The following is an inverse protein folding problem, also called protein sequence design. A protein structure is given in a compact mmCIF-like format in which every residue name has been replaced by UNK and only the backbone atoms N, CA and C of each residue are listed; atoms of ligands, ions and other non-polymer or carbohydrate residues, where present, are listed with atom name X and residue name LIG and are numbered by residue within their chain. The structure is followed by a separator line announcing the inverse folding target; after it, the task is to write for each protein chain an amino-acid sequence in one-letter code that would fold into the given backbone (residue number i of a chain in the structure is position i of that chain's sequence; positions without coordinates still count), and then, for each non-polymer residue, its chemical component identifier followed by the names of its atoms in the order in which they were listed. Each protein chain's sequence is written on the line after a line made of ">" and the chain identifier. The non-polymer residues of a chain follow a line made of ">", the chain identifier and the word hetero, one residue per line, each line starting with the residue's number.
data_IF_877720128364
#
_entry.id   IF_877720128364
#
_cell.length_a   1.000
_cell.length_b   1.000
_cell.length_c   1.000
_cell.angle_alpha   90.00
_cell.angle_beta   90.00
_cell.angle_gamma   90.00
#
_symmetry.space_group_name_H-M   'P 1'
#
loop_
_entity.id
_entity.type
_entity.pdbx_description
1 polymer ?
#
# COMPACT_ATOMS: atom_id res chain seq x y z
N UNK A 1 11.02 -7.51 -47.47
CA UNK A 1 12.30 -6.69 -47.11
C UNK A 1 13.26 -7.61 -46.00
N UNK A 2 13.87 -8.19 -46.12
CA UNK A 2 14.15 -9.42 -44.96
C UNK A 2 15.88 -8.35 -44.38
N UNK A 3 15.06 -8.12 -43.34
CA UNK A 3 16.70 -7.83 -42.27
C UNK A 3 17.28 -8.47 -41.25
N UNK A 4 17.71 -8.86 -42.37
CA UNK A 4 18.90 -10.04 -41.30
C UNK A 4 19.80 -9.14 -40.11
N UNK A 5 19.05 -9.47 -38.97
CA UNK A 5 19.56 -9.21 -37.93
C UNK A 5 20.26 -10.32 -37.16
N UNK A 6 21.31 -9.64 -37.38
CA UNK A 6 22.69 -10.70 -36.97
C UNK A 6 23.30 -10.85 -35.53
N UNK A 7 22.92 -11.85 -35.51
CA UNK A 7 23.39 -12.56 -33.52
C UNK A 7 24.86 -12.19 -33.48
N UNK A 8 25.30 -10.99 -32.64
CA UNK A 8 26.15 -10.67 -32.41
C UNK A 8 26.57 -11.34 -31.03
N UNK A 9 26.83 -12.80 -31.00
CA UNK A 9 27.17 -13.93 -29.94
C UNK A 9 28.63 -13.32 -29.70
N UNK A 10 28.63 -12.36 -28.63
CA UNK A 10 29.82 -11.94 -27.75
C UNK A 10 29.83 -12.40 -26.49
N UNK A 11 30.34 -13.73 -26.47
CA UNK A 11 30.53 -14.18 -24.82
C UNK A 11 31.32 -13.35 -24.44
N UNK A 12 31.37 -12.87 -23.68
CA UNK A 12 32.15 -12.83 -22.27
C UNK A 12 31.76 -12.54 -21.31
N UNK A 13 32.27 -13.16 -19.85
CA UNK A 13 32.41 -12.89 -18.47
C UNK A 13 31.82 -13.61 -17.88
N UNK A 14 32.25 -14.88 -17.30
CA UNK A 14 32.11 -15.64 -16.39
C UNK A 14 32.43 -14.45 -15.54
N UNK A 15 31.80 -13.69 -15.02
CA UNK A 15 31.67 -12.88 -13.07
C UNK A 15 31.11 -14.53 -12.22
N UNK A 16 32.29 -14.65 -11.71
CA UNK A 16 31.71 -15.44 -10.31
C UNK A 16 32.12 -14.18 -9.37
N UNK A 17 30.36 -14.18 -9.04
CA UNK A 17 30.12 -13.31 -8.02
C UNK A 17 30.28 -14.43 -7.28
N UNK A 18 31.01 -14.76 -6.15
CA UNK A 18 30.73 -15.48 -5.40
C UNK A 18 29.79 -14.70 -4.11
N UNK A 19 29.17 -14.85 -3.98
CA UNK A 19 28.18 -14.74 -3.01
C UNK A 19 28.56 -15.57 -1.98
N UNK A 20 29.55 -14.51 -1.39
CA UNK A 20 29.38 -14.54 0.26
C UNK A 20 27.99 -14.87 0.58
N UNK A 21 27.93 -15.83 1.10
CA UNK A 21 26.74 -15.96 2.03
C UNK A 21 27.08 -15.55 3.35
N UNK A 22 27.30 -13.63 3.56
CA UNK A 22 27.20 -13.30 4.65
C UNK A 22 25.81 -14.39 5.19
N UNK A 23 25.97 -15.52 5.93
CA UNK A 23 25.27 -15.88 7.61
C UNK A 23 24.45 -14.72 8.12
N UNK A 24 23.53 -13.89 7.57
CA UNK A 24 22.96 -12.83 8.60
C UNK A 24 22.72 -13.91 10.09
N UNK A 25 23.61 -14.20 10.76
CA UNK A 25 23.74 -14.35 11.77
C UNK A 25 23.43 -13.11 12.58
N UNK A 26 21.88 -12.81 13.08
CA UNK A 26 21.45 -12.18 13.70
C UNK A 26 21.91 -12.56 15.31
N UNK A 27 22.73 -11.67 15.56
CA UNK A 27 23.25 -11.42 17.21
C UNK A 27 22.14 -11.12 18.00
N UNK A 28 21.57 -12.45 18.22
CA UNK A 28 20.72 -12.30 19.86
C UNK A 28 21.56 -12.26 20.12
N UNK A 29 21.47 -10.95 20.79
CA UNK A 29 22.35 -10.56 21.95
C UNK A 29 21.26 -10.71 22.84
N UNK A 30 21.30 -11.34 23.55
CA UNK A 30 20.60 -11.46 24.93
C UNK A 30 20.94 -10.19 25.72
N UNK A 31 20.88 -9.61 25.27
CA UNK A 31 21.04 -8.22 26.58
C UNK A 31 20.16 -9.23 27.13
N UNK A 32 20.88 -9.27 28.48
CA UNK A 32 20.31 -9.45 29.37
C UNK A 32 20.02 -8.04 30.28
N UNK A 33 18.64 -7.49 30.78
CA UNK A 33 18.28 -6.65 30.71
C UNK A 33 18.58 -6.89 32.83
N UNK A 34 19.51 -5.85 32.47
CA UNK A 34 19.93 -5.30 34.00
C UNK A 34 18.74 -4.00 33.90
N UNK A 35 17.70 -4.23 34.52
CA UNK A 35 16.62 -3.26 35.20
C UNK A 35 17.53 -2.05 35.44
N UNK A 36 17.08 -1.03 34.73
CA UNK A 36 16.78 0.02 35.46
C UNK A 36 16.54 1.05 34.28
N UNK A 37 15.54 1.97 34.71
CA UNK A 37 15.00 3.06 33.38
C UNK A 37 14.08 2.93 32.53
N UNK A 38 13.08 2.55 32.76
CA UNK A 38 11.67 1.95 32.24
C UNK A 38 11.15 3.50 31.91
N UNK A 39 11.83 4.79 32.00
CA UNK A 39 10.93 5.85 31.17
C UNK A 39 10.94 7.02 30.05
N UNK A 40 11.86 6.25 29.27
CA UNK A 40 12.23 6.88 27.83
C UNK A 40 11.87 6.31 26.74
N UNK A 41 11.82 4.53 27.19
CA UNK A 41 11.01 3.91 25.77
C UNK A 41 9.41 4.06 26.03
N UNK A 42 8.52 4.17 27.15
CA UNK A 42 7.61 4.29 26.53
C UNK A 42 6.90 5.92 26.13
N UNK A 43 8.07 6.98 26.35
CA UNK A 43 7.31 8.01 25.57
C UNK A 43 7.86 7.87 23.97
N UNK A 44 8.71 7.17 23.66
CA UNK A 44 9.07 7.27 22.25
C UNK A 44 8.24 6.64 21.48
N UNK A 45 7.74 5.21 22.24
CA UNK A 45 6.93 4.46 21.86
C UNK A 45 5.35 5.23 21.88
N UNK A 46 5.09 5.62 22.56
CA UNK A 46 3.85 6.60 22.56
C UNK A 46 3.71 7.98 21.07
N UNK A 47 5.21 8.29 21.40
CA UNK A 47 5.53 9.43 19.93
C UNK A 47 5.33 8.97 18.59
N UNK A 48 5.81 7.63 18.79
CA UNK A 48 5.87 6.84 17.32
C UNK A 48 4.54 6.62 17.07
N UNK A 49 3.55 6.08 17.80
CA UNK A 49 2.08 6.15 17.85
C UNK A 49 0.82 7.28 16.88
N UNK A 50 1.69 8.13 17.70
CA UNK A 50 0.62 9.66 17.35
C UNK A 50 1.26 9.84 15.71
N UNK A 51 2.48 9.22 15.02
CA UNK A 51 2.87 9.12 13.59
C UNK A 51 2.00 8.15 13.05
N UNK A 52 1.08 7.41 13.02
CA UNK A 52 -0.03 6.52 12.48
C UNK A 52 -0.14 7.27 10.84
N UNK A 53 0.86 7.02 10.33
CA UNK A 53 0.48 7.67 8.44
C UNK A 53 -0.92 7.20 8.50
N UNK A 54 -1.73 8.88 8.34
CA UNK A 54 -3.10 9.07 7.91
C UNK A 54 -3.50 7.77 6.61
N UNK A 55 -3.90 6.55 6.79
CA UNK A 55 -4.48 5.88 5.69
C UNK A 55 -4.72 7.10 4.80
N UNK A 56 -4.54 7.14 3.49
CA UNK A 56 -4.91 7.59 2.28
C UNK A 56 -5.90 6.83 1.58
N UNK A 57 -6.11 5.92 1.69
CA UNK A 57 -7.14 4.45 1.43
C UNK A 57 -8.20 4.63 1.64
N UNK A 58 -9.15 4.29 0.92
CA UNK A 58 -10.48 4.76 1.00
C UNK A 58 -10.63 3.06 0.42
N UNK A 59 -11.61 2.51 1.35
CA UNK A 59 -12.49 1.14 0.70
C UNK A 59 -14.12 1.50 -0.13
N UNK A 60 -14.40 1.45 -1.02
CA UNK A 60 -15.71 1.90 -1.66
C UNK A 60 -16.63 0.32 -2.38
N UNK A 61 -17.32 0.47 -1.56
CA UNK A 61 -18.36 -0.83 -2.10
C UNK A 61 -19.60 -0.24 -2.63
N UNK A 62 -19.95 -1.20 -3.80
CA UNK A 62 -21.00 -0.60 -5.33
C UNK A 62 -21.78 -1.96 -5.19
N UNK A 63 -22.85 -1.83 -5.96
CA UNK A 63 -23.67 -2.85 -6.32
C UNK A 63 -23.50 -3.45 -6.97
N UNK A 64 -23.68 -4.55 -7.38
CA UNK A 64 -23.04 -5.60 -8.44
C UNK A 64 -24.41 -5.62 -9.44
N UNK A 65 -25.48 -4.74 -9.28
CA UNK A 65 -26.50 -4.60 -10.55
C UNK A 65 -25.58 -3.35 -11.47
N UNK A 66 -25.34 -2.44 -10.65
CA UNK A 66 -25.11 -0.97 -11.41
C UNK A 66 -23.70 -1.37 -11.88
N UNK A 67 -22.74 -2.55 -11.32
CA UNK A 67 -21.80 -2.59 -11.73
C UNK A 67 -20.88 -1.32 -11.31
N UNK A 68 -19.65 -1.81 -11.45
CA UNK A 68 -17.99 -0.96 -11.11
C UNK A 68 -17.86 0.25 -12.35
N UNK A 69 -18.53 0.54 -13.52
CA UNK A 69 -17.77 0.57 -14.48
C UNK A 69 -17.87 1.99 -14.29
N UNK A 70 -18.87 2.52 -14.08
CA UNK A 70 -19.10 4.69 -13.50
C UNK A 70 -17.77 4.78 -12.06
N UNK A 71 -17.87 3.75 -11.36
CA UNK A 71 -16.81 4.00 -10.49
C UNK A 71 -15.42 4.19 -10.25
N UNK A 72 -15.14 3.17 -11.92
CA UNK A 72 -13.38 3.48 -12.31
C UNK A 72 -13.30 4.29 -13.10
N UNK A 73 -14.42 4.98 -13.77
CA UNK A 73 -14.27 6.33 -14.63
C UNK A 73 -14.29 7.11 -13.49
N UNK A 74 -15.03 7.56 -12.15
CA UNK A 74 -14.66 8.30 -11.38
C UNK A 74 -13.28 8.23 -10.92
N UNK A 75 -12.60 6.84 -10.29
CA UNK A 75 -11.80 6.71 -9.77
C UNK A 75 -10.21 7.59 -10.81
N UNK A 76 -10.17 7.31 -12.04
CA UNK A 76 -9.62 7.45 -12.90
C UNK A 76 -9.95 9.10 -13.22
N UNK A 77 -10.80 10.01 -12.82
CA UNK A 77 -11.14 11.35 -13.17
C UNK A 77 -10.50 12.11 -11.90
N UNK A 78 -10.70 11.42 -10.77
CA UNK A 78 -10.19 12.15 -9.63
C UNK A 78 -8.45 11.84 -9.77
N UNK A 79 -7.95 11.22 -10.30
CA UNK A 79 -6.64 10.85 -10.30
C UNK A 79 -5.97 10.22 -9.23
N UNK A 80 -7.07 8.93 -8.67
CA UNK A 80 -6.50 8.68 -7.90
C UNK A 80 -6.58 6.91 -8.16
N UNK A 81 -5.47 6.63 -7.21
CA UNK A 81 -5.14 4.85 -7.74
C UNK A 81 -5.90 3.57 -7.29
N UNK A 82 -6.23 3.04 -7.71
CA UNK A 82 -6.80 1.55 -8.06
C UNK A 82 -6.01 0.16 -7.13
N UNK A 83 -6.17 0.17 -5.83
CA UNK A 83 -5.08 -0.75 -5.36
C UNK A 83 -5.91 -2.43 -5.25
N UNK A 84 -6.60 -2.40 -5.59
CA UNK A 84 -7.05 -3.85 -5.38
C UNK A 84 -8.75 -3.96 -5.32
N UNK A 85 -9.53 -4.91 -6.21
CA UNK A 85 -10.77 -5.09 -6.15
C UNK A 85 -11.16 -6.16 -5.88
N UNK A 86 -12.11 -6.04 -4.70
CA UNK A 86 -12.64 -7.73 -4.29
C UNK A 86 -13.90 -7.71 -4.48
N UNK A 87 -13.84 -9.09 -5.31
CA UNK A 87 -14.58 -9.65 -6.09
C UNK A 87 -15.53 -10.25 -5.20
N UNK A 88 -15.59 -10.73 -4.42
CA UNK A 88 -16.57 -11.45 -3.45
C UNK A 88 -17.42 -10.25 -2.74
N UNK A 89 -17.20 -9.31 -2.20
CA UNK A 89 -17.45 -8.16 -1.55
C UNK A 89 -17.85 -6.93 -2.61
N UNK A 90 -17.55 -7.17 -3.80
CA UNK A 90 -17.98 -5.62 -4.48
C UNK A 90 -17.86 -4.65 -4.20
N UNK A 91 -16.55 -4.32 -3.98
CA UNK A 91 -15.53 -3.60 -3.08
C UNK A 91 -14.21 -3.30 -4.08
N UNK A 92 -13.99 -1.83 -3.76
CA UNK A 92 -12.18 -1.61 -4.29
C UNK A 92 -11.58 -1.12 -3.22
N UNK A 93 -10.29 -1.44 -3.08
CA UNK A 93 -9.06 -0.21 -2.33
C UNK A 93 -8.53 0.92 -3.29
N UNK A 94 -8.70 1.79 -3.07
CA UNK A 94 -8.77 3.38 -3.52
C UNK A 94 -7.72 3.82 -3.08
N UNK A 95 -6.22 4.27 -3.37
CA UNK A 95 -5.68 5.26 -2.89
C UNK A 95 -5.56 6.57 -3.41
N UNK A 96 -6.08 7.82 -2.18
CA UNK A 96 -6.28 9.44 -2.71
C UNK A 96 -4.58 9.56 -2.31
N UNK A 97 -4.73 10.63 -3.66
CA UNK A 97 -3.19 11.27 -3.75
C UNK A 97 -3.16 12.12 -2.63
N UNK A 98 -1.77 12.28 -1.99
CA UNK A 98 -2.16 12.89 -0.55
C UNK A 98 -2.31 14.71 -0.50
N UNK A 99 -2.38 15.13 -1.94
CA UNK A 99 -2.52 16.16 -2.58
C UNK A 99 -4.08 16.64 -2.18
N UNK A 100 -4.85 15.64 -2.51
CA UNK A 100 -6.34 15.20 -2.48
C UNK A 100 -6.79 15.38 -0.42
N UNK A 101 -7.54 16.42 -0.65
CA UNK A 101 -8.73 15.95 0.74
C UNK A 101 -9.18 14.77 0.81
N UNK A 102 -8.84 13.83 1.91
CA UNK A 102 -9.79 12.51 1.85
C UNK A 102 -11.28 12.97 1.75
N UNK A 103 -11.85 13.65 3.07
CA UNK A 103 -12.91 13.89 3.03
C UNK A 103 -13.85 14.49 1.88
N UNK A 104 -13.21 15.31 0.96
CA UNK A 104 -13.85 15.68 -0.25
C UNK A 104 -13.74 14.62 -1.46
N UNK A 105 -12.84 13.28 -1.13
CA UNK A 105 -12.93 12.58 -2.03
C UNK A 105 -13.97 11.48 -1.85
N UNK A 106 -14.13 11.25 -0.31
CA UNK A 106 -15.52 10.82 0.28
C UNK A 106 -16.69 10.95 -0.40
N UNK A 107 -17.25 12.44 -0.48
CA UNK A 107 -17.96 12.93 -0.77
C UNK A 107 -18.37 12.83 -2.08
N UNK A 108 -17.26 12.78 -2.85
CA UNK A 108 -17.59 12.83 -4.36
C UNK A 108 -17.41 11.43 -5.04
N UNK A 109 -16.80 10.42 -4.40
CA UNK A 109 -17.05 8.61 -4.40
C UNK A 109 -18.69 8.55 -3.81
N UNK A 110 -19.04 9.19 -2.65
CA UNK A 110 -20.93 9.01 -2.58
C UNK A 110 -21.64 9.17 -3.30
N UNK A 111 -21.34 10.16 -4.71
CA UNK A 111 -22.48 10.97 -5.01
C UNK A 111 -22.25 10.05 -7.00
N UNK A 112 -21.42 9.27 -6.99
CA UNK A 112 -21.30 8.09 -8.06
C UNK A 112 -22.22 7.36 -7.64
N UNK A 113 -22.75 6.95 -9.13
CA UNK A 113 -24.07 5.60 -8.86
C UNK A 113 -23.69 4.64 -8.81
N UNK A 114 -24.18 3.83 -8.16
CA UNK A 114 -23.54 2.23 -7.97
C UNK A 114 -22.77 2.19 -6.50
N UNK A 115 -22.40 3.54 -6.01
CA UNK A 115 -21.69 3.22 -4.48
C UNK A 115 -22.60 3.00 -3.79
N UNK A 116 -22.93 2.18 -2.61
CA UNK A 116 -23.18 1.69 -1.77
C UNK A 116 -22.84 2.60 -0.76
N UNK A 117 -21.36 2.24 -0.25
CA UNK A 117 -20.76 2.91 0.94
C UNK A 117 -19.14 3.35 0.40
N UNK A 118 -18.54 3.87 1.24
CA UNK A 118 -17.09 4.69 1.54
C UNK A 118 -16.82 4.63 2.56
N UNK A 119 -15.60 4.16 3.16
CA UNK A 119 -14.91 3.72 4.15
C UNK A 119 -13.80 4.55 4.55
N UNK A 120 -12.95 4.89 4.97
CA UNK A 120 -11.60 5.11 5.67
C UNK A 120 -11.26 3.85 5.71
N UNK A 121 -9.91 3.54 5.36
CA UNK A 121 -9.20 2.64 5.65
C UNK A 121 -8.53 2.44 6.88
N UNK A 122 -9.03 2.31 7.50
CA UNK A 122 -8.35 3.22 9.19
C UNK A 122 -7.90 1.50 9.54
N UNK A 123 -7.03 1.75 10.56
CA UNK A 123 -6.79 0.97 11.06
C UNK A 123 -7.65 0.31 12.79
N UNK A 124 -8.39 -0.19 12.61
CA UNK A 124 -9.48 -0.28 14.01
C UNK A 124 -8.50 -0.23 14.91
N UNK A 125 -8.17 0.71 16.06
CA UNK A 125 -7.63 0.67 17.31
C UNK A 125 -8.80 -0.22 18.20
N UNK A 126 -8.60 -1.22 18.50
CA UNK A 126 -9.11 -1.88 19.59
C UNK A 126 -9.41 -1.57 20.71
N UNK A 127 -10.15 -0.67 20.87
CA UNK A 127 -10.52 -0.14 22.52
C UNK A 127 -10.56 -1.44 23.87
#
# INVERSE_FOLDING_TARGET
>A
MKKYFKANMLLMGLLFIQSTTASAQCPIKEQIMNGDDGGEGLEKAKREREKTPVSHTLIIFFDKKTGNKQLLKAIKKQGCTLLYKYKEFSGVAVKVDEKHDIDQAIADFKKVKGVTSVNKDGIMQLQ
#
